data_IF_321217153659
#
_entry.id   IF_321217153659
#
_cell.length_a   1.000
_cell.length_b   1.000
_cell.length_c   1.000
_cell.angle_alpha   90.00
_cell.angle_beta   90.00
_cell.angle_gamma   90.00
#
_symmetry.space_group_name_H-M   'P 1'
#
loop_
_entity.id
_entity.type
_entity.pdbx_description
1 polymer ?
#
# COMPACT_ATOMS: atom_id res chain seq x y z
N UNK A 1 -27.91 -1.05 -34.90
CA UNK A 1 -28.01 -1.07 -33.98
C UNK A 1 -27.91 -2.64 -33.36
N UNK A 2 -28.43 -3.52 -33.98
CA UNK A 2 -28.04 -4.85 -33.86
C UNK A 2 -26.20 -5.38 -33.96
N UNK A 3 -25.18 -4.45 -33.92
CA UNK A 3 -24.32 -5.56 -34.55
C UNK A 3 -23.36 -5.38 -33.07
N UNK A 4 -23.53 -3.66 -32.44
CA UNK A 4 -23.08 -3.47 -31.10
C UNK A 4 -24.03 -4.18 -29.43
N UNK A 5 -24.90 -4.45 -30.13
CA UNK A 5 -25.10 -5.44 -28.84
C UNK A 5 -24.48 -7.38 -29.11
N UNK A 6 -24.72 -7.89 -30.20
CA UNK A 6 -23.51 -8.96 -30.49
C UNK A 6 -22.30 -8.65 -30.07
N UNK A 7 -21.64 -7.55 -30.50
CA UNK A 7 -20.07 -7.77 -29.59
C UNK A 7 -20.56 -7.38 -28.33
N UNK A 8 -21.01 -7.23 -27.22
CA UNK A 8 -21.30 -7.02 -26.26
C UNK A 8 -21.81 -8.60 -25.46
N UNK A 9 -22.72 -8.81 -26.02
CA UNK A 9 -22.71 -10.55 -26.07
C UNK A 9 -21.43 -11.58 -25.97
N UNK A 10 -20.94 -11.01 -26.74
CA UNK A 10 -19.47 -12.00 -27.05
C UNK A 10 -18.53 -11.32 -25.56
N UNK A 11 -18.60 -9.98 -25.50
CA UNK A 11 -17.65 -10.02 -24.32
C UNK A 11 -17.97 -10.33 -22.93
N UNK A 12 -19.31 -10.20 -22.66
CA UNK A 12 -19.90 -11.19 -21.63
C UNK A 12 -19.46 -12.37 -21.57
N UNK A 13 -19.73 -13.85 -22.24
CA UNK A 13 -19.52 -14.58 -22.32
C UNK A 13 -18.02 -14.92 -22.36
N UNK A 14 -17.13 -14.31 -22.59
CA UNK A 14 -15.79 -14.23 -22.54
C UNK A 14 -15.59 -13.96 -21.09
N UNK A 15 -15.68 -13.22 -20.71
CA UNK A 15 -15.62 -12.68 -18.85
C UNK A 15 -16.40 -13.53 -17.93
N UNK A 16 -17.14 -14.09 -18.35
CA UNK A 16 -17.16 -15.70 -17.01
C UNK A 16 -16.75 -16.71 -17.63
N UNK A 17 -15.92 -16.63 -18.49
CA UNK A 17 -14.98 -18.08 -19.11
C UNK A 17 -13.99 -18.01 -18.55
N UNK A 18 -13.36 -16.63 -17.83
CA UNK A 18 -12.21 -16.11 -17.31
C UNK A 18 -12.40 -15.92 -16.21
N UNK A 19 -13.88 -16.11 -15.86
CA UNK A 19 -14.08 -16.09 -14.16
C UNK A 19 -13.99 -17.29 -13.40
N UNK A 20 -14.38 -18.42 -14.48
CA UNK A 20 -14.35 -19.69 -14.28
C UNK A 20 -13.22 -20.29 -14.42
N UNK A 21 -11.88 -19.82 -15.21
CA UNK A 21 -10.99 -20.24 -15.10
C UNK A 21 -10.20 -19.64 -13.99
N UNK A 22 -9.99 -18.74 -13.22
CA UNK A 22 -9.61 -18.40 -11.90
C UNK A 22 -10.16 -18.60 -10.86
N UNK A 23 -11.50 -19.40 -10.55
CA UNK A 23 -11.73 -19.91 -10.23
C UNK A 23 -11.25 -21.46 -9.14
N UNK A 24 -11.60 -22.20 -10.50
CA UNK A 24 -10.58 -23.47 -10.66
C UNK A 24 -9.24 -23.27 -10.53
N UNK A 25 -8.56 -22.61 -10.99
CA UNK A 25 -6.78 -22.53 -10.25
C UNK A 25 -6.61 -22.01 -9.09
N UNK A 26 -7.68 -21.37 -8.28
CA UNK A 26 -7.33 -21.08 -6.34
C UNK A 26 -7.31 -22.57 -5.76
N UNK A 27 -8.40 -23.60 -6.01
CA UNK A 27 -8.79 -24.55 -5.61
C UNK A 27 -7.61 -25.67 -5.48
N UNK A 28 -6.75 -25.87 -6.74
CA UNK A 28 -5.72 -27.06 -7.28
C UNK A 28 -4.38 -26.52 -6.38
N UNK A 29 -4.25 -24.91 -5.74
CA UNK A 29 -2.93 -24.87 -5.13
C UNK A 29 -3.17 -24.84 -3.81
N UNK A 30 -4.45 -24.98 -3.01
CA UNK A 30 -4.32 -25.38 -1.58
C UNK A 30 -4.46 -26.33 -1.33
N UNK A 31 -4.16 -27.91 -1.76
CA UNK A 31 -4.46 -29.09 -1.48
C UNK A 31 -3.46 -29.49 -0.76
N UNK A 32 -2.22 -28.76 -0.77
CA UNK A 32 -0.81 -29.51 0.07
C UNK A 32 0.01 -28.88 0.70
N UNK A 33 -0.71 -27.44 1.35
CA UNK A 33 -0.13 -27.03 1.86
C UNK A 33 -1.14 -26.12 2.60
N UNK A 34 -1.82 -26.64 4.26
CA UNK A 34 -2.38 -25.73 5.07
C UNK A 34 -2.30 -24.33 5.29
N UNK A 35 -1.55 -23.29 4.41
CA UNK A 35 -1.12 -22.07 4.87
C UNK A 35 -2.43 -21.58 3.67
N UNK A 36 -3.72 -20.91 4.85
CA UNK A 36 -4.46 -20.02 4.97
C UNK A 36 -3.29 -18.61 4.84
N UNK A 37 -3.31 -18.29 3.43
CA UNK A 37 -2.46 -17.37 3.13
C UNK A 37 -3.79 -16.27 2.68
N UNK A 38 -4.79 -16.38 3.51
CA UNK A 38 -5.99 -15.62 2.91
C UNK A 38 -5.62 -13.89 2.46
N UNK A 39 -4.87 -13.43 1.52
CA UNK A 39 -4.93 -12.62 0.69
C UNK A 39 -5.81 -12.53 -0.18
N UNK A 40 -7.11 -12.16 0.32
CA UNK A 40 -8.51 -11.59 -0.86
C UNK A 40 -8.89 -9.97 -0.06
N UNK A 41 -7.87 -9.25 -0.66
CA UNK A 41 -8.33 -8.05 -0.04
C UNK A 41 -9.70 -7.48 -0.87
N UNK A 42 -10.66 -8.49 -0.31
CA UNK A 42 -12.21 -7.40 -1.18
C UNK A 42 -11.87 -5.55 -0.18
N UNK A 43 -11.95 -5.24 -0.96
CA UNK A 43 -12.27 -3.61 -0.79
C UNK A 43 -13.60 -3.63 -1.41
N UNK A 44 -14.49 -4.30 0.13
CA UNK A 44 -15.89 -3.63 0.64
C UNK A 44 -15.80 -1.87 0.53
N UNK A 45 -16.71 -1.58 -0.81
CA UNK A 45 -16.93 -0.57 -0.99
C UNK A 45 -18.01 -0.84 -0.12
N UNK A 46 -17.96 -0.22 0.90
CA UNK A 46 -19.12 0.02 1.72
C UNK A 46 -19.66 1.27 1.40
N UNK A 47 -21.10 1.22 0.50
CA UNK A 47 -21.72 2.43 -0.20
C UNK A 47 -22.21 2.50 1.05
N UNK A 48 -21.44 3.83 2.65
CA UNK A 48 -22.85 4.18 3.15
C UNK A 48 -23.16 4.77 3.00
N UNK A 49 -24.60 4.94 2.60
CA UNK A 49 -25.35 5.80 2.30
C UNK A 49 -25.06 7.38 3.50
N UNK A 50 -25.70 8.68 2.82
CA UNK A 50 -25.19 9.91 3.15
C UNK A 50 -25.33 9.98 4.61
N UNK A 51 -24.34 10.02 5.47
CA UNK A 51 -24.03 11.25 6.63
C UNK A 51 -23.69 12.20 6.44
N UNK A 52 -24.12 13.14 7.14
CA UNK A 52 -23.61 14.68 6.81
C UNK A 52 -21.95 14.58 7.23
N UNK A 53 -20.98 14.52 6.37
CA UNK A 53 -19.78 14.26 6.07
C UNK A 53 -18.57 15.35 7.48
N UNK A 54 -19.39 15.97 8.12
CA UNK A 54 -18.81 16.99 8.85
C UNK A 54 -19.03 17.10 10.65
N UNK A 55 -19.87 16.03 11.09
CA UNK A 55 -19.88 15.63 12.60
C UNK A 55 -18.89 14.53 12.90
N UNK A 56 -18.08 15.10 14.04
CA UNK A 56 -16.97 14.31 14.52
C UNK A 56 -17.59 13.63 15.80
N UNK A 57 -18.02 12.61 15.91
CA UNK A 57 -18.54 11.54 16.51
C UNK A 57 -17.78 11.71 18.62
N UNK A 58 -17.98 12.96 18.88
CA UNK A 58 -17.49 13.36 20.46
C UNK A 58 -17.96 12.58 21.45
N UNK A 59 -18.57 11.73 21.42
CA UNK A 59 -19.39 10.35 22.67
C UNK A 59 -18.38 9.30 21.96
N UNK A 60 -18.19 9.13 20.77
CA UNK A 60 -17.17 7.65 20.96
C UNK A 60 -15.48 7.52 21.40
N UNK A 61 -15.26 9.28 21.45
CA UNK A 61 -14.11 9.31 21.54
C UNK A 61 -13.55 10.16 22.94
N UNK A 62 -14.54 10.05 23.46
CA UNK A 62 -14.07 10.93 24.66
C UNK A 62 -14.56 9.94 25.91
N UNK A 63 -15.46 8.82 25.91
CA UNK A 63 -16.72 7.57 26.43
C UNK A 63 -17.30 8.39 27.47
N UNK A 64 -17.53 9.45 27.27
CA UNK A 64 -18.76 10.23 27.75
C UNK A 64 -18.27 10.99 28.90
N UNK A 65 -17.29 11.32 29.44
CA UNK A 65 -16.46 12.33 30.25
C UNK A 65 -16.85 13.95 30.11
N UNK A 66 -17.71 14.47 30.44
CA UNK A 66 -17.84 15.99 30.22
C UNK A 66 -16.49 16.76 30.17
N UNK A 67 -15.83 16.38 31.01
CA UNK A 67 -14.59 17.48 31.04
C UNK A 67 -13.68 17.30 29.61
N UNK A 68 -14.08 15.96 29.08
CA UNK A 68 -12.79 15.49 27.93
C UNK A 68 -13.75 15.82 26.52
N UNK A 69 -14.95 15.70 26.91
CA UNK A 69 -15.63 16.43 26.07
C UNK A 69 -15.41 18.24 25.69
N UNK A 70 -16.00 18.74 26.70
CA UNK A 70 -15.72 20.35 26.81
C UNK A 70 -14.25 20.32 25.90
N UNK A 71 -12.87 19.94 26.61
CA UNK A 71 -11.98 19.64 26.30
C UNK A 71 -11.45 19.90 24.49
N UNK A 72 -12.56 18.43 24.18
CA UNK A 72 -12.28 18.01 22.58
C UNK A 72 -13.13 19.26 22.05
N UNK A 73 -14.44 19.67 22.16
CA UNK A 73 -14.74 20.66 21.87
C UNK A 73 -14.29 21.98 21.34
N UNK A 74 -13.04 22.19 22.45
CA UNK A 74 -12.20 23.51 22.51
C UNK A 74 -11.24 23.12 21.02
N UNK A 75 -10.33 22.01 21.06
CA UNK A 75 -9.51 21.33 20.33
C UNK A 75 -10.28 21.53 18.66
N UNK A 76 -11.77 21.64 18.50
CA UNK A 76 -12.33 21.07 17.33
C UNK A 76 -12.40 22.84 16.88
N UNK A 77 -12.54 23.77 18.05
CA UNK A 77 -12.92 24.83 17.16
C UNK A 77 -11.77 25.76 17.15
N UNK A 78 -10.45 24.65 18.01
CA UNK A 78 -9.22 25.43 17.58
C UNK A 78 -8.73 25.13 15.70
N UNK A 79 -8.75 23.76 15.91
CA UNK A 79 -8.52 23.52 14.03
C UNK A 79 -9.50 24.68 13.55
N UNK A 80 -10.85 25.01 13.32
CA UNK A 80 -10.92 25.93 12.90
C UNK A 80 -10.99 27.09 12.53
N UNK A 81 -10.31 27.93 13.66
CA UNK A 81 -10.25 29.00 13.60
C UNK A 81 -8.76 29.01 13.01
N UNK A 82 -7.85 27.89 12.89
CA UNK A 82 -6.44 27.72 12.61
C UNK A 82 -6.80 27.87 10.94
N UNK A 83 -7.28 26.94 10.39
CA UNK A 83 -8.55 26.59 9.02
C UNK A 83 -8.66 28.28 8.54
N UNK A 84 -9.27 29.38 9.12
CA UNK A 84 -9.87 30.32 8.36
C UNK A 84 -8.73 31.17 8.81
N UNK A 85 -7.88 31.02 9.42
CA UNK A 85 -6.42 31.67 9.73
C UNK A 85 -5.41 31.64 8.54
N UNK A 86 -5.80 30.65 7.90
CA UNK A 86 -5.18 30.03 6.35
C UNK A 86 -3.46 28.97 6.97
N UNK A 87 -4.14 28.28 8.19
CA UNK A 87 -2.92 27.54 8.34
C UNK A 87 -3.22 26.06 7.81
N UNK A 88 -2.15 25.38 8.04
CA UNK A 88 -2.07 23.66 7.85
C UNK A 88 -2.65 23.38 8.64
N UNK A 89 -4.37 22.63 8.69
CA UNK A 89 -4.98 21.90 9.32
C UNK A 89 -5.46 20.98 8.17
N UNK A 90 -5.90 19.84 8.04
CA UNK A 90 -6.67 19.12 7.25
C UNK A 90 -8.08 18.80 7.58
N UNK A 91 -9.09 18.64 6.65
CA UNK A 91 -10.24 18.46 6.61
C UNK A 91 -10.52 17.18 8.03
N UNK A 92 -11.73 17.97 8.48
CA UNK A 92 -12.19 16.71 9.41
C UNK A 92 -12.66 15.14 8.91
N UNK A 93 -12.97 14.99 8.01
CA UNK A 93 -12.78 13.43 7.39
C UNK A 93 -11.27 13.00 7.29
N UNK A 94 -10.31 13.65 7.49
CA UNK A 94 -9.05 12.76 7.42
C UNK A 94 -8.53 12.36 8.48
N UNK A 95 -8.95 13.00 9.77
CA UNK A 95 -8.77 13.20 10.98
C UNK A 95 -9.58 12.01 11.67
N UNK A 96 -8.65 10.68 11.36
CA UNK A 96 -9.36 9.47 12.62
C UNK A 96 -9.67 9.66 14.05
N UNK A 97 -10.56 9.07 14.71
CA UNK A 97 -10.56 8.95 16.49
C UNK A 97 -9.61 8.60 16.82
N UNK A 98 -8.42 7.95 16.48
CA UNK A 98 -7.06 8.20 17.10
C UNK A 98 -6.10 9.16 17.12
N UNK A 99 -6.72 9.83 16.16
CA UNK A 99 -5.49 11.24 16.21
C UNK A 99 -6.07 12.27 17.03
N UNK A 100 -7.59 12.07 17.42
CA UNK A 100 -8.45 12.88 18.17
C UNK A 100 -7.63 12.55 19.17
N UNK A 101 -7.86 11.08 19.79
CA UNK A 101 -7.27 10.95 21.09
C UNK A 101 -5.99 11.51 21.54
N UNK A 102 -5.24 11.25 19.78
CA UNK A 102 -3.82 11.89 20.57
C UNK A 102 -3.86 13.51 20.87
N UNK A 103 -4.29 13.95 19.98
CA UNK A 103 -4.52 15.39 19.78
C UNK A 103 -4.82 16.23 21.40
N UNK A 104 -6.23 15.27 21.74
CA UNK A 104 -6.14 15.21 23.51
C UNK A 104 -5.29 15.04 24.66
N UNK A 105 -4.51 14.43 23.98
CA UNK A 105 -3.22 13.93 25.14
C UNK A 105 -1.80 15.18 25.08
N UNK A 106 -1.98 15.92 24.05
CA UNK A 106 -1.76 16.91 23.85
C UNK A 106 -1.45 17.95 24.69
N UNK A 107 -0.56 18.76 25.60
CA UNK A 107 -0.89 19.92 26.60
C UNK A 107 -1.25 21.19 25.98
N UNK A 108 -0.04 21.46 24.97
CA UNK A 108 0.38 22.30 24.56
C UNK A 108 0.01 23.02 23.36
N UNK A 109 -0.81 24.15 22.93
CA UNK A 109 -1.45 24.18 21.69
C UNK A 109 -0.28 24.22 20.29
N UNK A 110 0.93 24.81 21.01
CA UNK A 110 2.24 24.64 19.79
C UNK A 110 2.18 23.28 19.46
N UNK A 111 1.84 22.15 20.26
CA UNK A 111 2.22 20.82 19.74
C UNK A 111 1.32 20.25 19.10
N UNK A 112 -0.34 20.79 19.10
CA UNK A 112 -1.23 20.64 18.49
C UNK A 112 -1.04 20.86 17.04
N UNK A 113 -0.70 22.24 17.01
CA UNK A 113 -0.11 22.37 15.88
C UNK A 113 0.33 21.90 14.77
N UNK A 114 1.50 21.28 15.26
CA UNK A 114 2.10 20.45 14.44
C UNK A 114 1.75 19.02 14.38
N UNK A 115 1.10 18.79 15.06
CA UNK A 115 0.46 17.47 15.01
C UNK A 115 -0.60 17.84 13.62
N UNK A 116 -1.12 19.03 13.44
CA UNK A 116 -2.06 19.11 12.34
C UNK A 116 -1.68 19.60 11.37
N UNK A 117 -0.14 20.11 11.67
CA UNK A 117 0.74 20.32 10.41
C UNK A 117 1.04 18.99 9.59
N UNK A 118 1.90 18.34 10.42
CA UNK A 118 2.14 17.07 10.50
C UNK A 118 0.37 16.16 9.40
N UNK A 119 -0.42 16.06 9.44
CA UNK A 119 -1.89 15.24 9.27
C UNK A 119 -1.96 16.02 7.87
N UNK A 120 -1.49 16.96 8.21
CA UNK A 120 -1.70 18.08 6.28
C UNK A 120 -1.21 17.64 5.68
N UNK A 121 0.44 17.50 5.88
CA UNK A 121 1.29 16.99 5.13
C UNK A 121 1.13 15.65 4.62
N UNK A 122 0.65 14.53 5.59
CA UNK A 122 -0.15 12.71 5.04
C UNK A 122 -1.00 13.29 4.47
N UNK A 123 -2.06 14.03 4.31
CA UNK A 123 -3.26 14.09 3.51
C UNK A 123 -2.63 14.78 2.32
N UNK A 124 -1.97 15.64 1.75
CA UNK A 124 -1.89 16.19 0.80
C UNK A 124 -0.91 14.86 -0.09
N UNK A 125 -0.01 14.26 0.60
CA UNK A 125 1.14 12.90 0.24
C UNK A 125 0.18 12.27 -0.46
N UNK A 126 -1.08 11.69 0.30
CA UNK A 126 -1.78 10.77 0.10
C UNK A 126 -3.17 11.16 -1.10
N UNK A 127 -3.00 12.22 -1.56
CA UNK A 127 -3.75 13.03 -2.96
C UNK A 127 -2.52 13.03 -3.55
N UNK A 128 -1.86 13.39 -3.18
CA UNK A 128 -0.80 13.34 -4.89
C UNK A 128 -0.12 11.88 -4.66
N UNK A 129 -0.26 11.04 -4.41
CA UNK A 129 0.29 9.65 -4.66
C UNK A 129 -1.42 9.57 -5.64
N UNK A 130 -2.53 9.70 -5.38
CA UNK A 130 -3.48 9.18 -5.92
C UNK A 130 -3.66 9.62 -7.65
N UNK A 131 -3.54 10.54 -7.24
CA UNK A 131 -3.22 12.01 -8.92
C UNK A 131 -1.85 11.07 -10.05
N UNK A 132 -0.84 11.29 -9.27
CA UNK A 132 0.12 10.70 -10.03
C UNK A 132 -0.28 9.37 -10.57
N UNK A 133 -0.83 8.25 -9.59
CA UNK A 133 -1.20 6.63 -9.95
C UNK A 133 -2.42 6.92 -11.26
N UNK A 134 -3.39 8.21 -11.03
CA UNK A 134 -4.14 8.21 -12.23
C UNK A 134 -3.74 9.14 -13.62
N UNK A 135 -2.83 9.95 -13.08
CA UNK A 135 -1.50 10.14 -14.38
C UNK A 135 -1.33 9.24 -15.28
N UNK A 136 -0.33 8.33 -14.23
CA UNK A 136 0.20 7.59 -15.14
C UNK A 136 -0.16 6.22 -15.66
N UNK A 137 -2.09 6.12 -15.34
CA UNK A 137 -2.57 5.36 -15.95
C UNK A 137 -3.59 5.82 -16.87
N UNK A 138 -3.88 6.81 -17.16
CA UNK A 138 -4.00 7.45 -18.84
C UNK A 138 -2.84 8.14 -19.36
N UNK A 139 -1.51 7.78 -18.90
CA UNK A 139 -0.22 8.02 -19.82
C UNK A 139 -0.48 6.47 -20.49
N UNK A 140 -0.57 5.82 -19.72
CA UNK A 140 -0.08 3.89 -20.31
C UNK A 140 -1.38 3.87 -21.27
N UNK A 141 -2.84 4.27 -20.99
CA UNK A 141 -3.97 4.12 -21.80
C UNK A 141 -3.56 4.68 -22.88
N UNK A 142 -3.26 5.83 -22.73
CA UNK A 142 -2.77 6.81 -24.35
C UNK A 142 -1.83 6.05 -25.45
N UNK A 143 -0.47 6.00 -24.39
CA UNK A 143 0.62 4.62 -25.32
C UNK A 143 -0.33 3.58 -25.73
N UNK A 144 -0.76 2.54 -25.39
CA UNK A 144 -1.42 1.40 -25.91
C UNK A 144 -2.22 1.58 -26.88
N UNK A 145 -3.15 3.27 -26.95
CA UNK A 145 -3.89 3.62 -28.12
C UNK A 145 -3.42 3.84 -29.57
N UNK A 146 -2.38 4.63 -29.15
CA UNK A 146 -1.26 5.14 -30.16
C UNK A 146 -0.98 4.06 -30.55
N UNK A 147 -0.06 3.39 -30.09
CA UNK A 147 0.62 1.98 -30.53
C UNK A 147 -0.71 0.72 -31.38
N UNK A 148 -1.88 1.06 -31.10
CA UNK A 148 -2.52 0.10 -31.35
C UNK A 148 -2.99 0.95 -33.10
N UNK A 149 -3.13 1.68 -33.03
CA UNK A 149 -3.34 2.95 -34.49
C UNK A 149 -2.17 2.93 -35.05
N UNK A 150 -1.21 3.17 -34.80
CA UNK A 150 0.34 2.73 -35.72
C UNK A 150 0.21 1.74 -36.00
N UNK A 151 -0.02 0.47 -35.60
CA UNK A 151 -0.54 -1.30 -36.03
C UNK A 151 -0.61 -1.02 -37.55
N UNK A 152 -2.14 -0.37 -37.54
CA UNK A 152 -3.31 -0.59 -38.61
C UNK A 152 -2.87 0.06 -39.97
N UNK A 153 -2.10 1.38 -39.64
CA UNK A 153 -1.58 2.26 -40.81
C UNK A 153 -0.35 2.28 -41.60
N UNK A 154 0.65 1.06 -41.01
CA UNK A 154 1.71 0.87 -41.87
C UNK A 154 1.68 -0.53 -42.60
N UNK A 155 2.24 -0.39 -43.87
CA UNK A 155 2.56 -1.57 -45.23
C UNK A 155 2.91 -2.67 -44.37
N UNK A 156 2.53 -3.72 -44.84
CA UNK A 156 3.31 -5.49 -44.24
C UNK A 156 4.65 -5.33 -44.65
N UNK A 157 5.14 -4.92 -45.72
CA UNK A 157 6.67 -4.29 -46.08
C UNK A 157 7.46 -3.81 -45.35
N UNK A 158 7.11 -2.59 -44.32
CA UNK A 158 7.86 -1.82 -43.80
C UNK A 158 7.70 -1.87 -42.16
N UNK A 159 6.45 -3.03 -41.75
CA UNK A 159 6.38 -3.81 -40.78
C UNK A 159 7.81 -4.23 -40.30
N UNK A 160 7.93 -4.97 -41.28
CA UNK A 160 8.84 -6.31 -41.37
C UNK A 160 10.15 -5.29 -41.21
N UNK A 161 10.71 -4.59 -41.72
CA UNK A 161 11.99 -3.89 -41.82
C UNK A 161 11.98 -2.86 -40.15
N UNK A 162 11.10 -2.78 -39.29
CA UNK A 162 11.02 -2.05 -38.42
C UNK A 162 11.72 -2.69 -37.03
N UNK A 163 11.18 -4.27 -36.99
CA UNK A 163 11.96 -4.96 -35.76
C UNK A 163 11.58 -6.54 -35.89
N UNK A 164 12.76 -7.01 -36.61
CA UNK A 164 12.57 -8.28 -36.80
C UNK A 164 12.09 -8.98 -35.26
N UNK A 165 11.73 -9.92 -35.60
CA UNK A 165 11.16 -11.37 -34.23
C UNK A 165 10.10 -10.49 -33.11
N UNK A 166 9.15 -9.71 -33.82
CA UNK A 166 7.95 -9.14 -32.73
C UNK A 166 8.88 -8.88 -31.71
N UNK A 167 9.54 -8.01 -31.50
CA UNK A 167 10.13 -7.59 -30.45
C UNK A 167 10.70 -8.55 -29.41
N UNK A 168 11.06 -10.04 -30.15
CA UNK A 168 12.35 -10.24 -29.37
C UNK A 168 13.39 -10.63 -29.50
N UNK A 169 13.92 -10.14 -28.12
CA UNK A 169 15.33 -10.13 -28.43
C UNK A 169 16.17 -11.07 -28.25
N UNK A 170 17.31 -11.54 -28.75
CA UNK A 170 17.94 -12.88 -28.81
C UNK A 170 18.87 -12.39 -27.16
N UNK A 171 18.96 -12.01 -26.58
CA UNK A 171 19.12 -11.95 -25.32
C UNK A 171 18.18 -11.79 -24.07
N UNK A 172 18.28 -12.46 -22.91
CA UNK A 172 17.22 -12.65 -21.86
C UNK A 172 16.97 -10.56 -21.57
N UNK A 173 15.71 -10.17 -21.90
CA UNK A 173 15.25 -8.88 -21.38
C UNK A 173 14.99 -9.45 -19.86
N UNK A 174 15.86 -8.25 -18.62
CA UNK A 174 16.17 -8.64 -17.34
C UNK A 174 14.72 -8.07 -16.86
N UNK A 175 13.52 -8.16 -16.33
CA UNK A 175 12.81 -6.61 -16.05
C UNK A 175 12.86 -6.88 -14.25
N UNK A 176 11.96 -5.86 -14.24
CA UNK A 176 12.49 -5.28 -12.27
C UNK A 176 11.10 -6.11 -11.65
N UNK A 177 10.27 -6.74 -12.10
CA UNK A 177 9.46 -7.68 -11.86
C UNK A 177 10.00 -9.12 -12.02
N UNK A 178 11.33 -9.64 -12.91
CA UNK A 178 11.89 -10.62 -12.51
C UNK A 178 13.05 -10.39 -11.64
N UNK A 179 13.81 -9.61 -11.25
CA UNK A 179 14.91 -9.68 -10.23
C UNK A 179 13.65 -9.67 -8.88
N UNK A 180 12.69 -8.80 -8.67
CA UNK A 180 11.88 -9.57 -7.99
C UNK A 180 11.53 -10.57 -7.10
N UNK A 181 11.35 -11.43 -8.50
CA UNK A 181 10.99 -12.85 -8.01
C UNK A 181 12.19 -13.92 -7.87
N UNK A 182 12.97 -13.62 -8.19
CA UNK A 182 14.45 -13.51 -8.03
C UNK A 182 14.84 -13.61 -6.46
N UNK A 183 14.67 -12.14 -5.65
CA UNK A 183 14.58 -11.83 -4.62
C UNK A 183 13.46 -12.58 -3.91
N UNK A 184 12.45 -12.89 -3.94
CA UNK A 184 11.96 -13.39 -3.93
C UNK A 184 12.06 -15.29 -3.26
N UNK A 185 12.28 -15.59 -4.42
CA UNK A 185 12.63 -17.02 -4.39
C UNK A 185 13.47 -17.45 -3.51
N UNK A 186 14.94 -16.32 -3.66
CA UNK A 186 15.98 -16.56 -2.52
C UNK A 186 15.87 -16.48 -0.99
N UNK A 187 14.40 -15.34 -0.87
CA UNK A 187 13.57 -15.29 0.45
C UNK A 187 12.86 -16.87 0.74
N UNK A 188 12.49 -17.62 0.20
CA UNK A 188 11.83 -19.10 0.20
C UNK A 188 12.74 -19.87 1.28
N UNK A 189 13.83 -19.75 -0.10
CA UNK A 189 15.04 -20.92 0.52
C UNK A 189 15.69 -20.45 1.62
N UNK A 190 15.47 -19.06 2.15
CA UNK A 190 15.97 -18.82 3.64
C UNK A 190 14.98 -19.09 4.57
N UNK A 191 13.57 -19.35 4.39
CA UNK A 191 12.85 -19.56 5.33
C UNK A 191 13.06 -21.45 5.49
N UNK A 192 13.20 -22.23 4.81
CA UNK A 192 13.61 -23.77 4.86
C UNK A 192 15.03 -23.75 5.21
N UNK A 193 15.91 -22.87 4.95
CA UNK A 193 17.15 -23.66 5.09
C UNK A 193 18.00 -22.53 5.97
N UNK A 194 17.96 -21.38 5.88
CA UNK A 194 18.04 -20.00 6.36
C UNK A 194 18.83 -20.56 8.21
N UNK A 195 20.20 -19.77 8.45
CA UNK A 195 20.11 -19.68 9.77
C UNK A 195 18.49 -18.96 11.05
N UNK A 196 18.21 -19.75 11.75
CA UNK A 196 17.69 -18.82 12.03
C UNK A 196 17.98 -17.63 13.02
N UNK A 197 17.22 -16.07 12.80
CA UNK A 197 17.37 -15.32 13.83
C UNK A 197 16.31 -14.50 14.52
N UNK A 198 16.53 -14.35 15.70
CA UNK A 198 15.25 -14.04 16.53
C UNK A 198 15.65 -12.83 17.12
N UNK A 199 14.56 -11.97 16.50
CA UNK A 199 14.58 -10.56 17.26
C UNK A 199 13.33 -10.45 18.42
N UNK A 200 13.88 -10.34 19.60
CA UNK A 200 13.08 -9.76 20.83
C UNK A 200 12.47 -8.48 20.65
N UNK A 201 10.81 -8.55 20.78
CA UNK A 201 9.91 -7.46 21.06
C UNK A 201 9.67 -7.35 22.05
N UNK A 202 10.26 -8.09 23.14
CA UNK A 202 9.48 -7.37 24.22
C UNK A 202 9.66 -6.17 25.30
N UNK A 203 10.08 -5.50 24.64
CA UNK A 203 10.91 -3.90 25.30
C UNK A 203 10.01 -3.12 25.01
N UNK A 204 8.41 -3.23 24.29
CA UNK A 204 8.08 -2.46 23.70
C UNK A 204 6.91 -1.15 24.56
N UNK A 205 6.81 -1.67 26.02
CA UNK A 205 6.49 -0.99 26.85
C UNK A 205 7.35 -0.04 26.94
N UNK A 206 8.25 0.11 27.04
CA UNK A 206 9.50 0.87 27.90
C UNK A 206 9.91 1.93 26.69
N UNK A 207 9.20 1.79 25.04
CA UNK A 207 9.69 2.85 24.13
C UNK A 207 8.51 4.09 23.79
N UNK A 208 8.98 4.91 23.48
CA UNK A 208 8.17 6.26 23.44
C UNK A 208 7.63 5.88 22.11
N UNK A 209 6.61 6.12 21.80
CA UNK A 209 5.87 6.01 20.18
C UNK A 209 7.11 6.09 19.05
N UNK A 210 8.09 7.34 19.25
CA UNK A 210 8.67 7.89 18.20
C UNK A 210 10.09 6.58 18.23
N UNK A 211 10.52 6.03 19.29
CA UNK A 211 11.61 4.89 19.56
C UNK A 211 10.91 3.40 18.52
N UNK A 212 9.74 3.32 19.35
CA UNK A 212 9.08 2.07 18.85
C UNK A 212 8.99 2.32 17.14
N UNK A 213 8.02 3.92 16.59
CA UNK A 213 8.37 3.81 15.12
C UNK A 213 10.22 3.66 14.24
N UNK A 214 10.91 3.88 14.53
CA UNK A 214 12.00 3.80 14.60
C UNK A 214 12.45 2.14 14.79
N UNK A 215 12.24 1.42 15.53
CA UNK A 215 12.68 0.29 15.73
C UNK A 215 11.68 -1.00 14.48
N UNK A 216 10.62 0.16 14.15
CA UNK A 216 9.37 -0.72 13.14
C UNK A 216 10.68 -0.16 11.62
N UNK A 217 11.06 0.52 11.56
CA UNK A 217 11.59 1.29 10.74
C UNK A 217 13.40 0.29 10.41
N UNK A 218 14.01 -0.29 11.22
CA UNK A 218 14.91 -0.62 11.71
C UNK A 218 14.87 -2.45 11.43
N UNK A 219 13.53 -2.68 11.80
CA UNK A 219 13.12 -4.56 11.76
C UNK A 219 12.85 -4.08 9.66
N UNK A 220 12.37 -3.30 9.16
CA UNK A 220 12.10 -3.21 8.08
C UNK A 220 13.58 -3.53 7.21
N UNK A 221 14.30 -2.19 7.73
CA UNK A 221 15.74 -2.39 6.67
C UNK A 221 16.49 -3.83 7.03
N UNK A 222 16.44 -4.47 8.60
CA UNK A 222 16.71 -6.06 8.30
C UNK A 222 16.06 -6.69 7.18
N UNK A 223 15.07 -6.81 7.36
CA UNK A 223 14.38 -7.53 5.56
C UNK A 223 14.87 -6.89 4.79
N UNK A 224 14.63 -6.29 4.10
CA UNK A 224 15.30 -5.30 3.01
C UNK A 224 16.58 -5.67 2.75
N UNK A 225 17.66 -5.83 3.53
CA UNK A 225 18.69 -6.34 3.93
C UNK A 225 19.28 -7.77 3.82
N UNK A 226 18.33 -8.60 4.44
CA UNK A 226 18.48 -9.79 4.07
C UNK A 226 18.23 -10.16 2.54
N UNK A 227 16.98 -9.60 1.90
CA UNK A 227 16.41 -9.79 0.61
C UNK A 227 17.43 -9.51 -0.32
N UNK A 228 18.45 -8.75 -0.34
CA UNK A 228 19.25 -8.35 -1.14
C UNK A 228 20.94 -9.01 -1.18
N UNK A 229 21.14 -9.84 0.38
CA UNK A 229 22.38 -10.21 0.50
C UNK A 229 22.92 -11.18 -0.45
N UNK A 230 23.90 -10.90 -0.28
CA UNK A 230 25.06 -11.60 -1.69
C UNK A 230 26.07 -12.68 -1.40
N UNK A 231 25.88 -12.81 -0.19
CA UNK A 231 26.38 -14.30 0.23
C UNK A 231 26.24 -15.25 -0.41
N UNK A 232 27.51 -16.01 -0.89
CA UNK A 232 27.79 -17.19 -1.88
C UNK A 232 27.15 -18.77 -1.41
N UNK A 233 26.10 -19.34 -1.79
CA UNK A 233 25.04 -20.34 -1.32
C UNK A 233 24.13 -20.37 -0.14
N UNK A 234 24.00 -21.36 0.17
CA UNK A 234 22.27 -21.56 0.67
C UNK A 234 22.72 -21.11 2.33
N UNK A 235 23.82 -20.78 3.14
CA UNK A 235 24.21 -20.36 3.93
C UNK A 235 23.91 -18.59 4.32
N UNK A 236 23.38 -17.89 3.15
CA UNK A 236 23.83 -16.63 3.32
C UNK A 236 22.34 -15.56 3.53
N UNK A 237 21.14 -16.33 3.54
CA UNK A 237 20.00 -15.80 4.22
C UNK A 237 19.25 -15.91 5.71
N UNK A 238 19.01 -15.11 6.13
CA UNK A 238 18.65 -15.46 7.61
C UNK A 238 16.99 -15.57 7.93
N UNK A 239 16.80 -16.90 8.52
CA UNK A 239 15.12 -16.79 8.42
C UNK A 239 14.98 -16.22 10.00
N UNK A 240 14.09 -14.95 9.57
CA UNK A 240 13.98 -13.86 10.93
C UNK A 240 12.41 -14.28 11.29
N UNK A 241 12.71 -14.74 12.71
CA UNK A 241 11.60 -14.68 13.60
C UNK A 241 11.67 -13.17 14.40
N UNK A 242 10.21 -12.96 14.81
CA UNK A 242 10.10 -11.94 16.15
C UNK A 242 9.27 -12.50 17.06
N UNK A 243 9.84 -12.15 18.38
CA UNK A 243 8.95 -12.59 18.96
C UNK A 243 8.22 -11.55 20.09
N UNK A 244 6.92 -11.75 19.79
CA UNK A 244 6.22 -11.04 20.06
C UNK A 244 5.24 -11.51 21.54
N UNK A 245 5.10 -10.41 22.46
CA UNK A 245 4.24 -10.92 23.66
C UNK A 245 3.03 -10.18 23.36
N UNK A 246 2.59 -9.34 22.15
CA UNK A 246 1.32 -9.01 21.89
C UNK A 246 1.31 -8.13 20.23
N UNK A 247 0.00 -8.15 19.76
CA UNK A 247 -0.61 -7.93 18.47
C UNK A 247 -0.69 -6.87 17.69
N UNK A 248 -0.19 -5.57 18.97
CA UNK A 248 -0.22 -3.66 18.10
C UNK A 248 0.87 -3.91 17.84
N UNK A 249 2.04 -4.29 18.07
CA UNK A 249 3.31 -4.07 16.67
C UNK A 249 3.07 -4.60 15.62
N UNK A 250 3.02 -5.51 15.38
CA UNK A 250 2.44 -6.23 14.23
C UNK A 250 1.94 -5.15 13.64
N UNK A 251 0.78 -4.69 13.84
CA UNK A 251 0.09 -4.11 12.91
C UNK A 251 0.69 -2.50 12.81
N UNK A 252 1.71 -1.98 13.18
CA UNK A 252 2.59 -0.14 13.20
C UNK A 252 3.48 -1.43 11.69
N UNK A 253 4.21 -2.21 12.31
CA UNK A 253 4.95 -2.55 10.89
C UNK A 253 3.91 -2.69 9.80
N UNK A 254 3.17 -3.39 9.39
CA UNK A 254 2.00 -3.99 8.32
C UNK A 254 1.65 -2.20 7.98
N UNK A 255 0.89 -1.50 8.68
CA UNK A 255 0.81 -0.50 8.13
C UNK A 255 2.15 0.75 7.54
N UNK A 256 3.03 0.36 8.00
CA UNK A 256 4.39 0.79 7.70
C UNK A 256 4.99 -0.03 5.98
N UNK A 257 4.92 -0.73 5.72
CA UNK A 257 5.14 -1.40 4.92
C UNK A 257 4.31 -1.47 3.79
N UNK A 258 3.12 -1.29 3.49
CA UNK A 258 2.04 -0.79 2.88
C UNK A 258 2.06 0.74 2.39
N UNK A 259 3.12 1.51 2.79
CA UNK A 259 3.35 2.86 2.10
C UNK A 259 4.67 2.86 1.46
N UNK A 260 5.51 2.08 1.63
CA UNK A 260 6.85 2.13 0.83
C UNK A 260 7.14 0.69 -0.02
N UNK A 261 5.63 -0.47 -0.19
CA UNK A 261 5.72 -1.32 -1.12
C UNK A 261 5.38 -0.88 -2.98
N UNK A 262 5.13 0.47 -2.83
CA UNK A 262 4.63 1.43 -4.24
C UNK A 262 6.11 1.84 -4.22
N UNK A 263 6.57 2.19 -3.74
CA UNK A 263 7.67 3.43 -4.32
C UNK A 263 9.18 3.25 -4.07
N UNK A 264 9.72 1.86 -4.34
CA UNK A 264 11.16 2.26 -4.45
C UNK A 264 11.37 1.74 -5.82
N UNK A 265 11.47 2.88 -6.73
CA UNK A 265 12.42 2.85 -7.87
C UNK A 265 13.42 3.44 -7.34
N UNK A 266 14.52 2.42 -8.02
CA UNK A 266 16.11 2.52 -7.11
C UNK A 266 16.19 3.80 -7.90
N UNK A 267 17.22 4.58 -7.42
CA UNK A 267 17.95 5.62 -8.41
C UNK A 267 19.21 4.81 -9.02
N UNK A 268 18.32 5.51 -10.38
CA UNK A 268 19.52 4.74 -11.35
C UNK A 268 21.59 5.59 -11.23
N UNK A 269 22.11 4.12 -11.13
CA UNK A 269 23.25 4.43 -11.87
C UNK A 269 23.86 3.90 -13.31
#
# INVERSE_FOLDING_TARGET
MIARSRQLLKIISTTDHIRKLQSNNVQVFSGKYNVEFSFCRQFSHSDEGGRDESEVDIKAITNGDPELEHKLKVILLEAEVMRQEGKSVPDNTYISESHWKELLSLPSRSARRRMYEYLFKLSKKKENRIAKKLEKKQQFEEFKQQRTNEVKDVPIEEFAHTYDLKHNNMFLRIYESTINNLYNSKLIQAITYGQKVVVDCGYDDNMTKRENLNCAKQLMYMFAQNRVHKGNGLKALFKIFFMFPLLSFIYNIFRLSNQRLLSTTCPGY
#
